data_IF_749987929074
#
_entry.id   IF_749987929074
#
_cell.length_a   1.000
_cell.length_b   1.000
_cell.length_c   1.000
_cell.angle_alpha   90.00
_cell.angle_beta   90.00
_cell.angle_gamma   90.00
#
_symmetry.space_group_name_H-M   'P 1'
#
loop_
_entity.id
_entity.type
_entity.pdbx_description
1 polymer ?
#
# COMPACT_ATOMS: atom_id res chain seq x y z
N UNK A 1 23.82 38.99 -19.05
CA UNK A 1 23.26 38.91 -17.72
C UNK A 1 23.64 38.34 -16.62
N UNK A 2 24.47 38.93 -15.71
CA UNK A 2 25.68 38.08 -14.89
C UNK A 2 25.26 37.81 -13.76
N UNK A 3 25.10 35.67 -14.05
CA UNK A 3 24.74 35.16 -12.81
C UNK A 3 25.35 34.83 -11.78
N UNK A 4 26.81 35.73 -11.72
CA UNK A 4 27.47 35.99 -10.68
C UNK A 4 27.39 37.26 -9.77
N UNK A 5 26.60 37.90 -10.20
CA UNK A 5 26.22 38.82 -9.23
C UNK A 5 24.81 38.33 -8.27
N UNK A 6 24.02 37.71 -9.24
CA UNK A 6 23.08 37.09 -7.85
C UNK A 6 23.18 36.34 -7.13
N UNK A 7 24.37 35.79 -7.37
CA UNK A 7 24.77 34.65 -6.58
C UNK A 7 25.45 35.51 -5.36
N UNK A 8 26.48 36.24 -5.84
CA UNK A 8 26.96 37.15 -4.57
C UNK A 8 25.86 37.78 -3.95
N UNK A 9 25.05 38.59 -4.31
CA UNK A 9 23.76 38.91 -3.44
C UNK A 9 23.10 38.37 -2.10
N UNK A 10 22.68 36.92 -3.27
CA UNK A 10 22.26 35.79 -2.03
C UNK A 10 22.98 35.60 -0.99
N UNK A 11 24.70 35.54 -1.70
CA UNK A 11 24.85 34.91 -0.18
C UNK A 11 25.67 36.28 0.62
N UNK A 12 25.49 37.48 0.59
CA UNK A 12 25.24 38.41 1.41
C UNK A 12 24.19 38.89 2.13
N UNK A 13 23.06 38.20 2.08
CA UNK A 13 21.61 37.87 2.62
C UNK A 13 21.59 36.85 3.41
N UNK A 14 22.74 35.73 3.71
CA UNK A 14 22.72 34.77 3.99
C UNK A 14 23.60 35.22 5.39
N UNK A 15 23.81 35.90 5.10
CA UNK A 15 25.41 36.29 6.14
C UNK A 15 25.07 37.44 7.38
N UNK A 16 24.29 38.32 6.76
CA UNK A 16 23.32 39.52 7.45
C UNK A 16 23.30 38.77 9.32
N UNK A 17 23.60 38.43 10.07
CA UNK A 17 22.85 37.84 11.08
C UNK A 17 21.58 38.53 11.55
N UNK A 18 20.67 38.41 11.68
CA UNK A 18 19.87 39.26 12.13
C UNK A 18 19.71 39.28 13.59
N UNK A 19 19.40 40.35 13.86
CA UNK A 19 19.56 40.24 15.58
C UNK A 19 18.53 39.68 16.43
N UNK A 20 18.37 38.05 17.05
CA UNK A 20 16.98 37.98 17.28
C UNK A 20 16.52 38.82 18.45
N UNK A 21 15.13 39.33 17.67
CA UNK A 21 14.13 40.11 18.97
C UNK A 21 13.60 38.95 19.09
N UNK A 22 13.91 38.51 19.97
CA UNK A 22 12.89 37.41 20.84
C UNK A 22 12.27 37.67 22.59
N UNK A 23 12.24 38.90 22.78
CA UNK A 23 10.71 39.18 23.65
C UNK A 23 9.69 39.29 23.21
N UNK A 24 9.41 37.64 23.09
CA UNK A 24 8.37 37.56 23.71
C UNK A 24 8.09 36.57 24.35
N UNK A 25 6.90 37.60 25.42
CA UNK A 25 6.66 36.87 26.69
C UNK A 25 5.81 35.28 26.40
N UNK A 26 6.56 34.52 26.99
CA UNK A 26 6.02 33.57 26.60
C UNK A 26 5.00 33.23 27.53
N UNK A 27 3.50 33.18 26.47
CA UNK A 27 2.55 32.66 26.54
C UNK A 27 2.00 31.08 26.22
N UNK A 28 1.67 30.36 27.32
CA UNK A 28 1.10 29.20 26.98
C UNK A 28 0.13 28.98 26.13
N UNK A 29 -0.40 28.83 25.00
CA UNK A 29 -1.71 29.07 24.42
C UNK A 29 -1.96 27.23 24.06
N UNK A 30 -3.09 26.85 24.87
CA UNK A 30 -3.78 25.54 25.61
C UNK A 30 -4.07 25.21 23.35
N UNK A 31 -4.58 26.17 22.77
CA UNK A 31 -4.64 26.07 21.44
C UNK A 31 -3.51 24.94 20.51
N UNK A 32 -2.33 25.52 20.93
CA UNK A 32 -1.66 24.39 20.49
C UNK A 32 -1.49 22.88 20.17
N UNK A 33 -2.31 22.65 21.64
CA UNK A 33 -2.10 21.17 22.36
C UNK A 33 -3.16 20.50 21.84
N UNK A 34 -4.51 21.12 21.17
CA UNK A 34 -5.78 20.72 20.67
C UNK A 34 -5.65 19.89 19.70
N UNK A 35 -5.93 18.64 19.68
CA UNK A 35 -5.73 17.75 18.63
C UNK A 35 -6.38 18.59 17.18
N UNK A 36 -5.63 18.56 15.97
CA UNK A 36 -6.17 19.22 14.84
C UNK A 36 -7.31 18.26 14.01
N UNK A 37 -8.36 19.04 14.14
CA UNK A 37 -9.00 17.57 13.14
C UNK A 37 -8.85 17.31 11.76
N UNK A 38 -7.83 17.40 11.61
CA UNK A 38 -7.04 17.54 10.28
C UNK A 38 -5.07 16.83 10.61
N UNK A 39 -4.78 16.11 9.41
CA UNK A 39 -3.62 15.47 9.43
C UNK A 39 -3.00 15.57 8.06
N UNK A 40 -2.48 16.05 7.27
CA UNK A 40 -1.74 16.20 6.14
C UNK A 40 0.19 15.96 5.95
N UNK A 41 -0.14 14.53 5.58
CA UNK A 41 1.73 14.32 5.35
C UNK A 41 1.54 13.99 3.98
N UNK A 42 3.08 13.62 3.55
CA UNK A 42 3.51 12.70 2.21
C UNK A 42 4.50 13.09 2.40
N UNK A 43 5.46 12.70 0.74
CA UNK A 43 6.98 12.78 0.78
C UNK A 43 6.98 12.95 -1.21
N UNK A 44 8.14 13.98 -1.39
CA UNK A 44 8.36 14.28 -2.32
C UNK A 44 10.05 13.59 -2.89
N UNK A 45 10.15 12.20 -3.59
CA UNK A 45 10.96 11.51 -3.82
C UNK A 45 11.52 12.32 -5.88
N UNK A 46 12.69 12.38 -6.00
CA UNK A 46 13.83 13.03 -7.03
C UNK A 46 15.11 12.13 -6.62
N UNK A 47 14.52 11.15 -8.11
CA UNK A 47 15.72 10.06 -8.34
C UNK A 47 16.36 9.99 -9.74
N UNK A 48 17.27 10.93 -9.68
CA UNK A 48 18.47 10.97 -10.93
C UNK A 48 18.86 9.25 -11.44
N UNK A 49 18.88 9.50 -12.64
CA UNK A 49 18.90 7.58 -13.30
C UNK A 49 20.52 7.96 -14.31
N UNK A 50 21.50 7.13 -14.30
CA UNK A 50 21.78 7.07 -15.80
C UNK A 50 22.46 5.42 -16.00
N UNK A 51 22.10 4.55 -16.76
CA UNK A 51 21.98 3.33 -17.30
C UNK A 51 23.29 3.65 -18.29
N UNK A 52 24.32 2.74 -17.89
CA UNK A 52 25.08 2.19 -19.11
C UNK A 52 24.49 0.71 -19.96
N UNK A 53 23.73 0.56 -21.02
CA UNK A 53 22.73 -0.34 -21.62
C UNK A 53 24.17 -0.89 -22.54
N UNK A 54 23.80 -2.32 -22.45
CA UNK A 54 24.77 -3.42 -23.17
C UNK A 54 24.30 -3.47 -24.56
N UNK A 55 24.49 -2.62 -25.49
CA UNK A 55 23.79 -3.03 -26.57
C UNK A 55 23.71 -4.29 -27.32
N UNK A 56 25.26 -4.72 -27.18
CA UNK A 56 25.15 -6.65 -27.87
C UNK A 56 24.57 -7.71 -27.19
N UNK A 57 23.76 -7.09 -26.21
CA UNK A 57 22.97 -8.44 -25.21
C UNK A 57 21.77 -8.24 -25.79
N UNK A 58 21.43 -9.75 -25.73
CA UNK A 58 20.23 -10.01 -26.87
C UNK A 58 19.10 -8.83 -25.45
N UNK A 59 18.96 -9.07 -24.44
CA UNK A 59 18.10 -8.74 -23.66
C UNK A 59 17.72 -6.94 -24.53
N UNK A 60 19.27 -6.35 -24.25
CA UNK A 60 18.70 -5.34 -25.39
C UNK A 60 17.93 -4.97 -26.28
N UNK A 61 18.25 -5.68 -27.40
CA UNK A 61 17.24 -6.36 -28.33
C UNK A 61 16.02 -6.07 -28.08
N UNK A 62 15.51 -6.83 -27.18
CA UNK A 62 14.27 -7.63 -26.89
C UNK A 62 13.88 -6.18 -26.31
N UNK A 63 14.19 -5.58 -25.24
CA UNK A 63 14.06 -4.10 -24.51
C UNK A 63 13.65 -3.03 -25.56
N UNK A 64 14.82 -2.82 -26.44
CA UNK A 64 14.70 -1.75 -27.12
C UNK A 64 14.62 -1.81 -28.62
N UNK A 65 13.89 -2.83 -29.21
CA UNK A 65 13.33 -3.38 -30.15
C UNK A 65 13.64 -1.89 -31.54
N UNK A 66 14.86 -2.03 -32.13
CA UNK A 66 14.81 -1.22 -32.95
C UNK A 66 15.65 0.21 -32.83
N UNK A 67 15.38 0.34 -31.52
CA UNK A 67 16.17 1.79 -30.96
C UNK A 67 17.36 1.75 -30.28
N UNK A 68 18.02 3.01 -30.80
CA UNK A 68 19.55 3.36 -30.45
C UNK A 68 19.53 4.21 -29.14
N UNK A 69 19.99 3.61 -27.87
CA UNK A 69 19.94 4.83 -27.11
C UNK A 69 21.67 5.60 -26.34
N UNK A 70 22.65 4.92 -27.44
CA UNK A 70 23.69 5.70 -27.57
C UNK A 70 24.13 4.95 -26.33
N UNK A 71 25.24 5.57 -25.82
CA UNK A 71 26.34 5.14 -24.99
C UNK A 71 25.93 5.13 -23.55
N UNK A 72 24.83 5.87 -23.39
CA UNK A 72 23.65 6.04 -21.86
C UNK A 72 22.42 6.06 -22.10
N UNK A 73 22.00 6.42 -21.04
CA UNK A 73 20.23 7.03 -21.27
C UNK A 73 20.24 7.29 -19.75
N UNK A 74 19.65 8.61 -19.43
CA UNK A 74 19.98 9.48 -18.62
C UNK A 74 18.16 9.42 -18.30
N UNK A 75 17.69 9.41 -16.86
CA UNK A 75 16.43 9.60 -16.77
C UNK A 75 16.20 10.34 -15.50
N UNK A 76 14.98 10.58 -14.67
CA UNK A 76 14.77 11.36 -13.59
C UNK A 76 13.65 10.83 -13.53
N UNK A 77 13.22 10.33 -12.06
CA UNK A 77 12.15 9.53 -11.53
C UNK A 77 11.53 11.06 -10.17
N UNK A 78 10.30 11.34 -10.39
CA UNK A 78 9.96 11.97 -9.38
C UNK A 78 8.52 11.78 -9.33
N UNK A 79 8.39 11.23 -7.65
CA UNK A 79 7.39 10.53 -6.76
C UNK A 79 6.65 11.75 -6.08
N UNK A 80 5.54 11.94 -6.15
CA UNK A 80 4.70 12.55 -5.01
C UNK A 80 3.85 11.69 -4.21
N UNK A 81 3.62 11.79 -3.24
CA UNK A 81 3.06 11.08 -2.20
C UNK A 81 2.31 12.12 -1.32
N UNK A 82 0.68 12.41 -1.34
CA UNK A 82 0.33 13.34 -0.65
C UNK A 82 -1.04 12.16 0.65
N UNK A 83 -0.91 12.51 1.54
CA UNK A 83 -1.98 11.85 2.56
C UNK A 83 -2.37 12.67 3.40
N UNK A 84 -3.59 12.61 3.47
CA UNK A 84 -4.75 13.31 4.63
C UNK A 84 -5.85 12.85 5.14
N UNK A 85 -6.07 13.14 6.45
CA UNK A 85 -7.19 12.62 7.28
C UNK A 85 -7.44 13.51 8.06
N UNK A 86 -9.23 13.61 8.31
CA UNK A 86 -10.18 14.69 8.20
C UNK A 86 -11.42 13.61 9.39
N UNK A 87 -11.29 14.03 11.13
CA UNK A 87 -11.79 13.42 11.97
C UNK A 87 -12.73 14.72 12.49
N UNK A 88 -13.79 13.89 12.96
CA UNK A 88 -15.22 14.69 13.44
C UNK A 88 -15.89 13.47 14.25
N UNK A 89 -15.93 13.84 15.69
CA UNK A 89 -16.73 13.17 16.26
C UNK A 89 -16.07 11.11 16.22
N UNK A 90 -17.27 10.51 15.85
CA UNK A 90 -17.17 9.18 15.16
C UNK A 90 -17.21 9.01 13.82
N UNK A 91 -16.51 10.15 12.86
CA UNK A 91 -16.21 10.01 11.46
C UNK A 91 -15.16 10.50 11.32
N UNK A 92 -14.13 9.60 10.10
CA UNK A 92 -12.68 10.17 9.71
C UNK A 92 -13.13 9.48 7.93
N UNK A 93 -12.31 10.88 7.46
CA UNK A 93 -11.76 10.90 5.77
C UNK A 93 -10.64 10.59 5.97
N UNK A 94 -10.14 9.40 4.99
CA UNK A 94 -8.88 9.31 4.56
C UNK A 94 -8.57 9.78 3.22
N UNK A 95 -7.78 9.84 3.21
CA UNK A 95 -7.25 9.76 1.82
C UNK A 95 -5.42 9.78 1.14
N UNK A 96 -5.24 8.73 0.12
CA UNK A 96 -4.01 8.78 0.23
C UNK A 96 -3.69 9.17 -1.87
N UNK A 97 -2.76 9.76 -2.38
CA UNK A 97 -3.01 9.98 -3.72
C UNK A 97 -1.48 10.05 -4.16
N UNK A 98 -0.72 9.34 -5.15
CA UNK A 98 0.38 8.89 -5.50
C UNK A 98 0.90 8.81 -6.77
N UNK A 99 1.69 10.27 -7.31
CA UNK A 99 2.33 10.33 -8.16
C UNK A 99 3.26 10.28 -8.65
N UNK A 100 3.36 9.32 -9.53
CA UNK A 100 4.81 8.78 -10.40
C UNK A 100 5.09 9.58 -11.94
N UNK A 101 6.36 10.55 -12.14
CA UNK A 101 6.39 11.17 -13.23
C UNK A 101 8.17 10.81 -13.35
N UNK A 102 7.85 10.56 -14.79
CA UNK A 102 9.34 9.71 -15.06
C UNK A 102 10.03 10.48 -16.82
N UNK A 103 10.64 11.35 -16.44
CA UNK A 103 11.34 12.10 -17.37
C UNK A 103 12.56 10.78 -18.21
N UNK A 104 11.95 10.94 -19.44
CA UNK A 104 12.92 10.00 -20.68
C UNK A 104 13.57 10.67 -21.73
N UNK A 105 14.71 10.10 -22.29
CA UNK A 105 14.74 10.31 -23.89
C UNK A 105 13.68 9.36 -24.48
N UNK A 106 13.66 8.20 -23.71
CA UNK A 106 12.42 7.14 -24.82
C UNK A 106 10.98 7.74 -24.55
N UNK A 107 10.44 9.21 -24.19
CA UNK A 107 9.39 9.71 -23.66
C UNK A 107 9.36 9.31 -22.57
N UNK A 108 8.33 10.64 -21.81
CA UNK A 108 8.10 10.84 -20.48
C UNK A 108 6.72 10.18 -20.42
N UNK A 109 6.53 9.72 -19.17
CA UNK A 109 5.52 8.79 -18.61
C UNK A 109 4.70 9.47 -16.94
N UNK A 110 3.37 9.71 -17.02
CA UNK A 110 3.04 10.20 -15.58
C UNK A 110 1.87 8.90 -15.74
N UNK A 111 1.65 9.00 -14.09
CA UNK A 111 0.42 8.50 -13.96
C UNK A 111 0.33 9.06 -11.90
N UNK A 112 -0.87 8.94 -12.16
CA UNK A 112 -1.64 9.05 -10.92
C UNK A 112 -2.62 8.75 -10.38
N UNK A 113 -2.66 7.85 -9.17
CA UNK A 113 -2.91 7.08 -8.46
C UNK A 113 -3.79 7.55 -7.23
N UNK A 114 -5.30 7.34 -6.77
CA UNK A 114 -5.69 7.11 -5.56
C UNK A 114 -5.21 5.74 -4.80
N UNK A 115 -4.72 6.06 -4.47
CA UNK A 115 -4.20 4.76 -2.89
C UNK A 115 -5.09 4.48 -2.78
N UNK A 116 -5.56 5.08 -1.55
CA UNK A 116 -6.62 5.01 -0.48
C UNK A 116 -7.30 6.18 -0.52
N UNK A 117 -9.01 6.29 -0.34
CA UNK A 117 -9.84 7.04 0.12
C UNK A 117 -10.77 6.21 0.50
N UNK A 118 -11.53 6.77 1.64
CA UNK A 118 -12.55 6.07 2.28
C UNK A 118 -13.05 6.57 3.58
N UNK A 119 -14.10 6.60 3.74
CA UNK A 119 -14.68 7.47 5.36
C UNK A 119 -15.10 6.20 6.32
N UNK A 120 -14.46 6.59 7.16
CA UNK A 120 -15.01 5.55 8.62
C UNK A 120 -15.84 6.01 9.94
N UNK A 121 -16.70 5.29 10.07
CA UNK A 121 -17.43 5.82 11.03
C UNK A 121 -17.21 4.74 12.32
N UNK A 122 -17.49 4.57 13.73
CA UNK A 122 -17.03 4.55 14.39
C UNK A 122 -18.03 4.87 15.68
N UNK A 123 -18.69 3.85 15.75
CA UNK A 123 -20.61 4.16 16.38
C UNK A 123 -20.34 4.10 17.92
N UNK A 124 -19.13 3.18 18.34
CA UNK A 124 -18.64 2.84 19.68
C UNK A 124 -16.86 2.63 19.45
N UNK A 125 -16.49 2.30 20.65
CA UNK A 125 -14.99 2.63 20.61
C UNK A 125 -14.96 0.41 20.33
N UNK A 126 -15.69 -0.30 20.51
CA UNK A 126 -15.53 -1.40 19.49
C UNK A 126 -15.92 -1.51 18.15
N UNK A 127 -16.50 -0.89 17.46
CA UNK A 127 -17.00 -0.90 16.03
C UNK A 127 -16.27 -0.05 15.54
N UNK A 128 -15.69 -0.43 13.95
CA UNK A 128 -15.42 0.63 13.10
C UNK A 128 -15.96 0.31 11.29
N UNK A 129 -16.51 0.73 10.50
CA UNK A 129 -16.97 0.47 9.85
C UNK A 129 -16.45 1.59 8.64
N UNK A 130 -16.07 0.97 7.49
CA UNK A 130 -15.36 1.97 6.03
C UNK A 130 -16.13 1.82 5.17
N UNK A 131 -16.29 2.79 3.98
CA UNK A 131 -16.70 2.37 2.89
C UNK A 131 -15.51 3.22 1.67
N UNK A 132 -15.07 2.49 1.07
CA UNK A 132 -13.98 3.49 0.09
C UNK A 132 -13.00 2.18 -0.11
N UNK A 133 -11.97 3.20 -0.59
CA UNK A 133 -10.75 2.37 -1.41
C UNK A 133 -9.48 2.56 -0.19
N UNK A 134 -9.54 1.04 0.28
CA UNK A 134 -8.54 0.93 1.33
C UNK A 134 -7.84 -0.56 1.29
N UNK A 135 -6.11 -0.41 1.94
CA UNK A 135 -5.48 -1.53 1.82
C UNK A 135 -5.92 -2.08 2.98
N UNK A 136 -6.03 -3.51 3.09
CA UNK A 136 -7.01 -4.19 4.59
C UNK A 136 -5.25 -4.87 5.32
N UNK A 137 -4.58 -5.50 4.54
CA UNK A 137 -2.89 -5.41 5.40
C UNK A 137 -3.10 -6.76 6.05
N UNK A 138 -4.23 -8.21 5.30
CA UNK A 138 -4.30 -9.14 6.09
C UNK A 138 -3.01 -10.53 5.76
N UNK A 139 -2.63 -11.16 6.47
CA UNK A 139 -1.21 -11.85 6.72
C UNK A 139 -0.20 -10.88 7.29
N UNK A 140 1.08 -11.75 7.62
CA UNK A 140 2.27 -11.00 8.19
C UNK A 140 3.33 -10.62 7.10
N UNK A 141 3.00 -11.78 6.25
CA UNK A 141 3.94 -11.40 4.76
C UNK A 141 4.66 -10.42 4.49
N UNK A 142 5.95 -10.24 4.60
CA UNK A 142 6.87 -8.68 4.05
C UNK A 142 6.81 -8.65 2.31
N UNK A 143 7.06 -9.21 1.97
CA UNK A 143 7.16 -9.34 0.62
C UNK A 143 6.47 -10.09 -0.60
N UNK A 144 6.02 -11.15 0.26
CA UNK A 144 5.29 -12.84 -0.43
C UNK A 144 4.51 -12.51 0.49
N UNK A 145 2.93 -12.84 0.44
CA UNK A 145 1.88 -13.22 1.75
C UNK A 145 0.73 -13.78 0.97
N UNK A 146 0.35 -15.00 1.56
CA UNK A 146 -0.53 -15.96 0.30
C UNK A 146 -1.85 -15.76 1.59
N UNK A 147 -1.43 -15.20 2.67
CA UNK A 147 -3.17 -14.90 3.38
C UNK A 147 -3.89 -13.24 2.46
N UNK A 148 -3.17 -12.38 2.01
CA UNK A 148 -3.84 -11.36 1.79
C UNK A 148 -4.87 -11.16 0.19
N UNK A 149 -5.83 -11.83 0.70
CA UNK A 149 -6.68 -12.52 -0.38
C UNK A 149 -7.32 -11.22 -1.03
N UNK A 150 -7.47 -9.82 0.05
CA UNK A 150 -7.98 -8.50 -0.23
C UNK A 150 -7.19 -7.75 -1.43
N UNK A 151 -6.16 -7.64 -1.14
CA UNK A 151 -5.12 -6.45 -1.30
C UNK A 151 -4.16 -7.14 -2.55
N UNK A 152 -4.45 -5.94 -3.37
CA UNK A 152 -3.20 -6.04 -4.79
C UNK A 152 -1.76 -6.70 -3.90
N UNK A 153 -1.20 -7.24 -5.04
CA UNK A 153 -0.04 -8.37 -4.15
C UNK A 153 1.19 -7.17 -4.06
N UNK A 154 1.95 -6.82 -3.53
CA UNK A 154 3.03 -5.95 -3.18
C UNK A 154 4.09 -6.46 -4.56
N UNK A 155 4.78 -5.26 -4.61
CA UNK A 155 5.95 -5.56 -5.44
C UNK A 155 7.11 -6.62 -4.73
N UNK A 156 7.65 -7.22 -5.23
CA UNK A 156 8.71 -7.81 -4.13
C UNK A 156 10.23 -6.66 -4.24
N UNK A 157 10.58 -6.37 -5.15
CA UNK A 157 11.69 -5.32 -5.85
C UNK A 157 11.56 -4.26 -4.34
N UNK A 158 10.41 -3.79 -4.23
CA UNK A 158 9.99 -2.53 -3.08
C UNK A 158 9.00 -2.88 -2.58
N UNK A 159 8.76 -4.06 -1.47
CA UNK A 159 7.67 -4.19 -0.57
C UNK A 159 7.42 -3.56 0.50
N UNK A 160 8.22 -1.90 0.49
CA UNK A 160 7.79 -1.15 1.40
C UNK A 160 6.84 -0.37 0.48
N UNK A 161 6.47 -0.10 -0.54
CA UNK A 161 6.19 1.26 -1.59
C UNK A 161 4.70 0.16 -1.48
N UNK A 162 4.07 1.43 -1.03
CA UNK A 162 2.17 1.52 -0.89
C UNK A 162 1.43 0.87 -2.07
N UNK A 163 0.49 0.02 -1.39
CA UNK A 163 -0.06 -0.07 -2.65
C UNK A 163 -1.31 0.24 -2.75
N UNK A 164 -2.04 0.53 -3.92
CA UNK A 164 -3.18 1.16 -4.20
C UNK A 164 -4.70 -0.16 -3.22
N UNK A 165 -5.09 0.34 -2.77
CA UNK A 165 -6.22 0.37 -2.14
C UNK A 165 -7.55 -0.33 -2.93
N UNK A 166 -7.99 -1.56 -2.59
CA UNK A 166 -9.66 -2.18 -3.31
C UNK A 166 -10.69 -1.10 -2.48
N UNK A 167 -11.96 -0.85 -3.29
CA UNK A 167 -13.15 -0.29 -3.33
C UNK A 167 -13.64 -1.47 -2.30
N UNK A 168 -14.37 -1.18 -1.19
CA UNK A 168 -15.17 -2.05 0.27
C UNK A 168 -15.61 -1.70 0.90
N UNK A 169 -17.23 -2.29 1.20
CA UNK A 169 -17.50 -1.78 2.90
C UNK A 169 -17.44 -3.19 3.76
N UNK A 170 -16.62 -2.69 4.66
CA UNK A 170 -16.02 -3.37 5.45
C UNK A 170 -16.30 -2.91 7.27
N UNK A 171 -16.49 -4.10 8.07
CA UNK A 171 -16.97 -4.18 9.38
C UNK A 171 -16.03 -4.80 10.11
N UNK A 172 -15.58 -4.11 10.98
CA UNK A 172 -14.77 -4.57 12.41
C UNK A 172 -15.10 -4.34 13.85
N UNK A 173 -15.12 -5.84 14.42
CA UNK A 173 -15.49 -5.43 16.29
C UNK A 173 -14.69 -6.29 16.55
N UNK A 174 -14.16 -5.27 17.94
CA UNK A 174 -12.96 -5.70 18.88
C UNK A 174 -13.64 -5.73 20.32
N UNK A 175 -13.57 -6.99 20.64
CA UNK A 175 -13.61 -7.20 22.30
C UNK A 175 -12.10 -8.14 22.59
N UNK A 176 -11.96 -7.18 24.20
CA UNK A 176 -10.81 -7.64 24.80
C UNK A 176 -11.43 -8.14 26.57
N UNK A 177 -10.60 -9.23 27.07
CA UNK A 177 -11.05 -9.41 28.32
C UNK A 177 -9.96 -10.12 28.96
N UNK A 178 -10.12 -10.66 30.00
CA UNK A 178 -8.86 -10.35 31.08
C UNK A 178 -8.71 -12.12 31.06
N UNK A 179 -8.92 -13.13 30.24
CA UNK A 179 -8.65 -14.47 30.54
C UNK A 179 -7.62 -14.64 29.25
N UNK A 180 -7.10 -16.27 29.57
CA UNK A 180 -6.26 -16.53 28.21
C UNK A 180 -6.13 -15.76 26.98
N UNK A 181 -7.56 -15.54 26.26
CA UNK A 181 -7.76 -14.61 25.04
C UNK A 181 -7.55 -13.51 25.93
N UNK A 182 -7.11 -12.81 25.33
CA UNK A 182 -7.13 -11.05 25.35
C UNK A 182 -7.92 -10.21 24.75
N UNK A 183 -8.23 -10.66 23.66
CA UNK A 183 -8.61 -10.19 22.12
C UNK A 183 -9.17 -11.40 21.15
N UNK A 184 -10.70 -10.68 20.73
CA UNK A 184 -11.01 -11.47 19.64
C UNK A 184 -11.21 -9.82 18.98
N UNK A 185 -11.39 -10.29 17.69
CA UNK A 185 -11.90 -9.05 16.62
C UNK A 185 -11.91 -9.54 14.91
N UNK A 186 -13.50 -9.92 14.87
CA UNK A 186 -13.88 -10.53 13.87
C UNK A 186 -13.83 -9.55 12.81
N UNK A 187 -13.68 -9.22 11.35
CA UNK A 187 -13.89 -8.78 9.98
C UNK A 187 -14.12 -8.70 9.14
N UNK A 188 -15.12 -8.04 9.00
CA UNK A 188 -16.13 -8.67 7.52
C UNK A 188 -15.74 -7.81 6.83
N UNK A 189 -15.66 -8.37 5.18
CA UNK A 189 -15.70 -7.21 3.91
C UNK A 189 -16.70 -7.67 3.11
N UNK A 190 -16.89 -7.01 2.25
CA UNK A 190 -17.79 -7.09 1.07
C UNK A 190 -16.66 -5.78 -0.17
N UNK A 191 -16.71 -6.92 -1.43
CA UNK A 191 -15.92 -5.91 -1.99
C UNK A 191 -16.57 -6.26 -3.49
N UNK A 192 -16.94 -5.54 -4.18
CA UNK A 192 -18.31 -5.20 -5.07
C UNK A 192 -17.06 -5.36 -6.06
N UNK A 193 -17.82 -6.06 -7.38
CA UNK A 193 -16.59 -5.72 -8.63
C UNK A 193 -17.60 -5.06 -9.81
N UNK A 194 -16.93 -3.79 -10.66
CA UNK A 194 -17.78 -3.31 -11.55
C UNK A 194 -16.21 -2.70 -12.36
N UNK A 195 -17.10 -1.82 -13.39
CA UNK A 195 -15.64 -1.40 -14.40
C UNK A 195 -15.33 -1.01 -14.23
N UNK A 196 -14.17 -0.81 -13.74
CA UNK A 196 -12.67 -0.10 -13.54
C UNK A 196 -12.82 -0.46 -11.69
N UNK A 197 -13.64 -0.84 -11.12
CA UNK A 197 -13.36 -1.24 -9.34
C UNK A 197 -13.51 -2.97 -9.46
N UNK A 198 -12.24 -3.11 -8.91
CA UNK A 198 -11.90 -4.13 -8.11
C UNK A 198 -12.04 -5.47 -9.66
N UNK A 199 -11.60 -4.59 -10.80
CA UNK A 199 -11.94 -5.83 -12.00
C UNK A 199 -10.94 -7.18 -12.20
N UNK A 200 -9.57 -7.16 -11.40
CA UNK A 200 -8.95 -7.93 -11.10
C UNK A 200 -9.60 -9.18 -10.31
N UNK A 201 -10.45 -8.56 -9.50
CA UNK A 201 -10.70 -9.78 -8.54
C UNK A 201 -12.04 -10.45 -9.10
N UNK A 202 -12.37 -10.80 -10.29
CA UNK A 202 -13.05 -11.27 -10.97
C UNK A 202 -14.08 -10.96 -12.41
N UNK A 203 -15.24 -11.53 -12.34
CA UNK A 203 -15.91 -10.77 -13.13
C UNK A 203 -16.75 -9.99 -12.79
N UNK A 204 -17.12 -8.81 -13.46
CA UNK A 204 -18.07 -7.69 -13.51
C UNK A 204 -19.45 -8.26 -12.89
N UNK A 205 -20.33 -7.02 -11.99
CA UNK A 205 -21.47 -7.95 -11.69
C UNK A 205 -21.49 -8.65 -10.42
N UNK A 206 -20.54 -8.93 -9.65
CA UNK A 206 -19.88 -9.54 -8.37
C UNK A 206 -20.21 -8.93 -7.53
N UNK A 207 -20.15 -9.67 -6.50
CA UNK A 207 -19.69 -8.94 -4.85
C UNK A 207 -18.42 -10.38 -4.60
N UNK A 208 -17.72 -9.95 -3.89
CA UNK A 208 -16.90 -11.09 -2.99
C UNK A 208 -17.28 -10.59 -1.28
N UNK A 209 -17.41 -11.45 -1.15
CA UNK A 209 -17.13 -11.48 0.55
C UNK A 209 -16.19 -12.10 1.14
N UNK A 210 -15.55 -11.67 2.25
CA UNK A 210 -13.91 -11.92 3.17
C UNK A 210 -14.70 -11.58 4.84
N UNK A 211 -14.40 -12.75 5.36
CA UNK A 211 -14.25 -12.85 6.83
C UNK A 211 -12.83 -13.34 7.47
N UNK A 212 -12.54 -12.15 8.35
CA UNK A 212 -11.13 -12.73 9.47
C UNK A 212 -11.72 -12.82 10.66
N UNK A 213 -11.11 -13.82 11.61
CA UNK A 213 -11.03 -13.62 12.63
C UNK A 213 -9.53 -13.67 13.32
N UNK A 214 -9.30 -13.12 14.14
CA UNK A 214 -8.88 -12.71 14.88
C UNK A 214 -8.81 -12.65 16.50
N UNK A 215 -7.37 -13.45 16.90
CA UNK A 215 -7.68 -13.97 18.31
C UNK A 215 -6.18 -13.62 18.72
N UNK A 216 -5.91 -13.29 19.96
CA UNK A 216 -4.65 -12.62 20.32
C UNK A 216 -4.96 -14.04 21.96
N UNK A 217 -4.61 -15.25 21.66
CA UNK A 217 -4.26 -15.76 22.76
C UNK A 217 -3.30 -16.24 23.35
N UNK A 218 -3.13 -15.48 24.82
CA UNK A 218 -1.57 -15.57 25.59
C UNK A 218 -1.02 -14.22 24.72
N UNK A 219 -0.08 -14.83 24.57
CA UNK A 219 0.59 -13.48 23.49
C UNK A 219 1.12 -14.16 21.96
N UNK A 220 0.22 -15.00 21.69
CA UNK A 220 0.18 -15.16 20.18
C UNK A 220 -1.03 -14.91 19.37
N UNK A 221 -0.73 -13.53 18.22
CA UNK A 221 -2.12 -13.52 17.08
C UNK A 221 -2.22 -14.64 16.40
N UNK A 222 -3.46 -15.08 16.28
CA UNK A 222 -3.75 -15.77 15.01
C UNK A 222 -5.20 -15.41 14.22
N UNK A 223 -4.71 -15.30 13.00
CA UNK A 223 -5.73 -15.18 11.72
C UNK A 223 -6.44 -16.25 11.49
N UNK A 224 -7.64 -16.37 11.43
CA UNK A 224 -8.28 -17.13 10.63
C UNK A 224 -9.25 -16.41 9.23
N UNK A 225 -9.04 -16.61 7.95
CA UNK A 225 -9.47 -16.08 7.03
C UNK A 225 -10.16 -16.61 5.63
N UNK A 226 -11.05 -16.30 5.37
CA UNK A 226 -11.83 -16.77 4.40
C UNK A 226 -12.40 -15.55 3.03
N UNK A 227 -12.18 -15.85 1.84
CA UNK A 227 -13.09 -14.96 0.89
C UNK A 227 -13.43 -16.44 -0.12
N UNK A 228 -14.53 -15.68 -0.13
CA UNK A 228 -15.79 -16.61 -1.47
C UNK A 228 -16.74 -15.23 -1.54
N UNK A 229 -17.87 -16.08 -2.65
CA UNK A 229 -18.07 -15.68 -3.51
C UNK A 229 -18.23 -14.53 -4.94
N UNK A 230 -18.97 -14.45 -5.35
CA UNK A 230 -18.51 -14.07 -7.09
C UNK A 230 -18.25 -15.21 -7.87
N UNK A 231 -16.99 -14.61 -8.71
CA UNK A 231 -16.13 -15.47 -10.05
C UNK A 231 -15.16 -15.42 -9.79
N UNK A 232 -15.14 -15.28 -8.28
CA UNK A 232 -13.22 -15.41 -7.84
C UNK A 232 -13.26 -16.53 -7.29
N UNK A 233 -11.78 -16.99 -6.92
CA UNK A 233 -11.77 -18.81 -6.33
C UNK A 233 -11.70 -18.50 -4.89
N UNK A 234 -12.42 -19.33 -4.50
CA UNK A 234 -12.47 -19.67 -3.18
C UNK A 234 -11.14 -19.47 -2.49
N UNK A 235 -10.86 -18.79 -0.90
CA UNK A 235 -9.75 -18.97 -0.14
C UNK A 235 -9.77 -19.54 1.05
N UNK A 236 -8.95 -19.80 1.87
CA UNK A 236 -8.94 -20.30 3.08
C UNK A 236 -7.53 -20.25 3.88
N UNK A 237 -7.45 -19.63 4.58
CA UNK A 237 -6.55 -19.10 5.12
C UNK A 237 -6.10 -18.82 6.70
N UNK A 238 -4.60 -18.87 6.96
CA UNK A 238 -3.99 -18.94 9.01
C UNK A 238 -3.17 -18.30 9.02
N UNK A 239 -2.61 -17.25 9.63
CA UNK A 239 -1.70 -17.26 9.78
C UNK A 239 -1.58 -16.99 11.79
N UNK A 240 0.06 -17.04 12.14
CA UNK A 240 -0.14 -16.68 13.66
C UNK A 240 1.43 -15.56 13.34
N UNK A 241 1.27 -15.37 14.60
CA UNK A 241 2.59 -14.34 15.13
C UNK A 241 2.72 -14.58 16.35
N UNK A 242 3.75 -14.54 17.23
CA UNK A 242 4.33 -14.63 18.56
C UNK A 242 5.42 -14.17 18.61
N UNK A 243 6.17 -13.48 19.59
CA UNK A 243 7.58 -12.88 20.30
C UNK A 243 7.63 -13.77 20.97
N UNK A 244 9.27 -14.66 20.95
CA UNK A 244 9.63 -15.25 21.74
C UNK A 244 10.72 -14.69 22.45
N UNK A 245 11.16 -13.48 22.12
CA UNK A 245 12.01 -12.68 22.90
C UNK A 245 11.58 -11.31 22.51
N UNK A 246 11.95 -10.40 22.85
CA UNK A 246 11.42 -8.53 22.75
C UNK A 246 12.02 -8.20 21.53
N UNK A 247 13.51 -9.07 20.73
CA UNK A 247 14.11 -8.65 19.42
C UNK A 247 12.90 -9.88 18.51
N UNK A 248 12.94 -11.32 18.80
CA UNK A 248 12.43 -12.16 18.04
C UNK A 248 11.29 -12.78 18.18
N UNK A 249 10.61 -12.85 16.89
CA UNK A 249 9.33 -12.92 16.56
C UNK A 249 9.44 -14.27 15.58
N UNK A 250 8.64 -14.76 15.73
CA UNK A 250 8.35 -15.98 15.04
C UNK A 250 6.60 -15.65 14.06
N UNK A 251 6.66 -16.16 13.06
CA UNK A 251 5.33 -15.87 11.92
C UNK A 251 5.25 -16.85 10.81
N UNK A 252 3.91 -17.50 10.42
CA UNK A 252 3.65 -18.00 9.66
C UNK A 252 2.60 -18.11 9.08
N UNK A 253 2.32 -18.79 8.26
CA UNK A 253 1.11 -18.65 6.92
C UNK A 253 0.37 -19.61 5.91
N UNK A 254 -0.37 -19.97 6.14
CA UNK A 254 -0.69 -20.54 5.21
C UNK A 254 -2.28 -20.42 4.36
N UNK A 255 -2.15 -20.41 2.57
CA UNK A 255 -3.72 -20.31 2.27
C UNK A 255 -3.66 -21.41 1.08
N UNK A 256 -5.42 -21.98 1.34
CA UNK A 256 -5.53 -23.44 0.27
C UNK A 256 -6.53 -22.20 -0.92
N UNK A 257 -6.42 -22.48 -1.92
CA UNK A 257 -7.14 -21.58 -3.03
C UNK A 257 -7.77 -22.98 -3.69
N UNK A 258 -9.02 -23.02 -3.78
CA UNK A 258 -10.09 -23.58 -5.03
C UNK A 258 -9.92 -23.67 -6.29
N UNK A 259 -9.71 -24.71 -7.28
CA UNK A 259 -10.23 -24.39 -8.14
C UNK A 259 -9.04 -22.94 -9.10
N UNK A 260 -7.93 -23.33 -8.41
CA UNK A 260 -6.94 -22.52 -9.15
C UNK A 260 -7.06 -22.61 -10.44
N UNK A 261 -6.53 -21.72 -11.90
CA UNK A 261 -6.21 -22.01 -12.93
C UNK A 261 -4.98 -21.92 -12.93
N UNK A 262 -4.51 -22.76 -13.85
CA UNK A 262 -2.82 -23.30 -13.86
C UNK A 262 -2.85 -22.73 -15.31
N UNK A 263 -1.93 -22.17 -16.04
CA UNK A 263 -1.28 -22.62 -17.40
C UNK A 263 -0.46 -23.25 -17.33
N UNK A 264 -0.20 -24.39 -17.67
CA UNK A 264 0.48 -25.41 -18.01
C UNK A 264 1.64 -25.03 -19.80
N UNK A 265 2.65 -25.00 -20.01
CA UNK A 265 3.16 -25.57 -20.91
C UNK A 265 3.24 -26.77 -21.25
N UNK A 266 3.21 -27.18 -22.40
CA UNK A 266 3.79 -28.60 -22.98
C UNK A 266 5.14 -28.34 -23.30
N UNK A 267 5.76 -29.37 -23.71
CA UNK A 267 7.59 -29.26 -24.46
C UNK A 267 7.26 -28.63 -25.37
N UNK A 268 6.20 -28.96 -26.59
CA UNK A 268 6.29 -28.38 -28.06
C UNK A 268 5.83 -26.49 -27.93
N UNK A 269 5.36 -25.78 -26.55
CA UNK A 269 4.83 -24.57 -26.75
C UNK A 269 3.40 -24.56 -26.82
N UNK A 270 2.69 -25.50 -26.40
CA UNK A 270 1.26 -25.25 -26.48
C UNK A 270 0.75 -25.22 -25.03
N UNK A 271 0.30 -23.93 -24.74
CA UNK A 271 -0.49 -23.63 -23.27
C UNK A 271 -1.95 -24.72 -23.59
N UNK A 272 -1.75 -24.39 -21.78
CA UNK A 272 -3.24 -25.36 -22.25
C UNK A 272 -3.29 -24.69 -19.91
N UNK A 273 -4.76 -24.21 -20.28
CA UNK A 273 -5.32 -24.04 -18.73
C UNK A 273 -5.92 -25.25 -18.07
N UNK A 274 -5.13 -25.49 -16.84
CA UNK A 274 -5.82 -27.06 -15.88
C UNK A 274 -6.14 -25.78 -14.50
N UNK A 275 -7.49 -26.63 -14.36
CA UNK A 275 -8.06 -26.25 -12.66
C UNK A 275 -7.17 -27.02 -11.98
N UNK A 276 -7.08 -26.73 -10.69
CA UNK A 276 -6.36 -27.51 -9.22
C UNK A 276 -6.43 -26.58 -8.04
N UNK A 277 -6.62 -27.26 -7.04
CA UNK A 277 -6.72 -26.80 -5.89
C UNK A 277 -5.10 -26.56 -5.68
N UNK A 278 -4.81 -25.54 -4.87
CA UNK A 278 -3.26 -24.86 -4.29
C UNK A 278 -3.23 -24.45 -3.04
N UNK A 279 -2.45 -25.49 -2.23
CA UNK A 279 -1.69 -24.80 -0.88
C UNK A 279 -0.64 -24.17 -1.05
N UNK A 280 -1.00 -23.23 -0.65
CA UNK A 280 0.55 -22.24 -0.72
C UNK A 280 0.96 -21.47 0.83
#
# INVERSE_FOLDING_TARGET
MNWWLLLFVCFIVFLTPLAPKAEETYTFDLSEIEKKPYHIDGYVEVKPLIYQPRADSSLYQLKYPKQDLGRSLEEAIFKLQLEGTYESGNALLHFKTNTNYKLSRLGDRESTDLYEGYFSLKPSPAWQIDVGKKTFKWGKGYAWNPAAFLDRPKDPEDPELGMEGVFALSANYIKSFSGNLKTFSPSFVLQPIYDHINDEFGKKNYINAAAKLYFLFYDTDIDLMVLTGGSYTSRFGADFSRNLTPNWEIHGEIAFIRDSQKSIISPIGTVTSVERDTTN
#
